data_IF_466076743804
#
_entry.id   IF_466076743804
#
_cell.length_a   1.000
_cell.length_b   1.000
_cell.length_c   1.000
_cell.angle_alpha   90.00
_cell.angle_beta   90.00
_cell.angle_gamma   90.00
#
_symmetry.space_group_name_H-M   'P 1'
#
loop_
_entity.id
_entity.type
_entity.pdbx_description
1 polymer ?
#
# COMPACT_ATOMS: atom_id res chain seq x y z
N UNK A 1 17.55 -16.59 8.64
CA UNK A 1 17.79 -14.66 8.16
C UNK A 1 16.95 -13.84 8.22
N UNK A 2 16.87 -13.40 8.86
CA UNK A 2 16.34 -12.60 9.74
C UNK A 2 15.53 -11.03 8.74
N UNK A 3 14.70 -11.11 8.31
CA UNK A 3 13.49 -10.10 8.12
C UNK A 3 13.25 -9.24 9.09
N UNK A 4 13.91 -8.33 9.43
CA UNK A 4 13.34 -7.09 10.24
C UNK A 4 11.84 -6.50 10.54
N UNK A 5 10.84 -7.52 11.08
CA UNK A 5 9.66 -6.69 11.40
C UNK A 5 9.47 -5.81 11.92
N UNK A 6 9.56 -4.66 11.18
CA UNK A 6 9.30 -3.22 11.72
C UNK A 6 8.35 -2.98 12.65
N UNK A 7 8.93 -3.10 14.21
CA UNK A 7 8.23 -2.88 15.41
C UNK A 7 7.83 -1.23 15.59
N UNK A 8 6.81 -0.91 15.46
CA UNK A 8 5.96 -0.20 15.22
C UNK A 8 4.34 -0.20 14.92
N UNK A 9 4.25 -0.71 16.54
CA UNK A 9 2.87 -1.64 16.67
C UNK A 9 1.88 -0.48 16.78
N UNK A 10 1.49 0.50 15.90
CA UNK A 10 0.03 1.10 15.60
C UNK A 10 -1.54 0.12 15.48
N UNK A 11 -2.00 -0.32 16.33
CA UNK A 11 -2.75 -0.47 16.34
C UNK A 11 -4.45 0.14 15.85
N UNK A 12 -3.87 0.07 14.26
CA UNK A 12 -4.93 0.25 13.44
C UNK A 12 -5.33 -1.10 13.04
N UNK A 13 -6.89 -1.73 12.01
CA UNK A 13 -7.20 -3.40 11.72
C UNK A 13 -5.68 -3.78 10.74
N UNK A 14 -5.38 -4.74 10.84
CA UNK A 14 -3.87 -5.08 10.03
C UNK A 14 -4.59 -4.99 8.52
N UNK A 15 -3.30 -4.63 7.82
CA UNK A 15 -3.60 -3.89 6.41
C UNK A 15 -4.25 -5.04 5.62
N UNK A 16 -5.52 -4.63 4.85
CA UNK A 16 -5.93 -5.18 4.54
C UNK A 16 -5.44 -6.17 3.21
N UNK A 17 -5.82 -7.83 3.21
CA UNK A 17 -4.69 -8.41 2.16
C UNK A 17 -5.12 -8.08 0.45
N UNK A 18 -3.69 -7.41 0.58
CA UNK A 18 -3.29 -7.49 -1.12
C UNK A 18 -2.00 -8.09 -1.85
N UNK A 19 -1.99 -8.33 -2.82
CA UNK A 19 -0.64 -9.21 -3.49
C UNK A 19 -0.18 -7.97 -4.59
N UNK A 20 0.72 -7.84 -4.12
CA UNK A 20 1.73 -6.67 -5.37
C UNK A 20 1.91 -8.07 -6.81
N UNK A 21 1.62 -7.35 -8.12
CA UNK A 21 1.87 -7.78 -9.38
C UNK A 21 3.04 -7.03 -9.68
N UNK A 22 3.42 -6.07 -9.37
CA UNK A 22 4.81 -5.12 -9.79
C UNK A 22 5.35 -4.10 -8.89
N UNK A 23 5.56 -3.41 -8.80
CA UNK A 23 6.17 -2.29 -8.51
C UNK A 23 5.17 -1.24 -7.54
N UNK A 24 4.15 -1.58 -8.19
CA UNK A 24 2.98 -0.18 -7.39
C UNK A 24 3.06 0.22 -5.79
N UNK A 25 3.55 -0.65 -4.69
CA UNK A 25 3.83 -0.16 -3.03
C UNK A 25 4.89 0.71 -3.59
N UNK A 26 5.86 0.46 -3.85
CA UNK A 26 7.25 1.48 -3.84
C UNK A 26 6.91 2.56 -4.36
N UNK A 27 6.46 2.95 -5.79
CA UNK A 27 5.87 3.66 -6.59
C UNK A 27 4.39 4.91 -5.53
N UNK A 28 3.76 4.17 -4.91
CA UNK A 28 2.56 4.68 -4.04
C UNK A 28 3.17 5.40 -3.18
N UNK A 29 4.44 4.16 -2.21
CA UNK A 29 4.60 5.15 -1.16
C UNK A 29 5.53 6.17 -1.52
N UNK A 30 6.66 6.16 -2.71
CA UNK A 30 7.43 7.53 -3.26
C UNK A 30 6.55 8.41 -3.80
N UNK A 31 4.93 8.88 -4.25
CA UNK A 31 4.45 9.32 -4.43
C UNK A 31 4.05 10.15 -3.35
N UNK A 32 3.25 9.48 -2.11
CA UNK A 32 2.80 9.68 -1.18
C UNK A 32 4.29 10.81 0.04
N UNK A 33 5.27 10.70 -0.03
CA UNK A 33 6.04 10.79 0.65
C UNK A 33 6.15 12.34 -0.35
N UNK A 34 6.38 12.49 -1.44
CA UNK A 34 6.55 13.42 -2.29
C UNK A 34 5.17 14.41 -2.32
N UNK A 35 3.93 13.93 -2.02
CA UNK A 35 3.16 14.81 -2.29
C UNK A 35 2.56 14.60 -3.21
N UNK A 36 2.37 13.86 -3.75
CA UNK A 36 1.95 13.70 -5.69
C UNK A 36 1.14 12.81 -5.69
N UNK A 37 -0.23 13.48 -6.80
CA UNK A 37 -1.47 12.97 -6.59
C UNK A 37 -0.94 12.16 -7.65
N UNK A 38 -1.83 10.91 -7.73
CA UNK A 38 -1.80 9.60 -8.53
C UNK A 38 -3.40 9.18 -9.35
N UNK A 39 -3.37 8.61 -10.15
CA UNK A 39 -4.14 7.99 -10.97
C UNK A 39 -3.92 6.99 -11.16
N UNK A 40 -5.16 6.05 -10.33
CA UNK A 40 -5.24 4.45 -10.70
C UNK A 40 -6.50 3.76 -11.55
N UNK A 41 -5.46 3.21 -12.87
CA UNK A 41 -6.18 2.86 -13.86
C UNK A 41 -6.40 1.12 -13.84
N UNK A 42 -7.28 1.18 -14.58
CA UNK A 42 -7.90 -0.49 -14.42
C UNK A 42 -9.15 -0.93 -14.63
N UNK A 43 -9.48 -2.07 -15.19
CA UNK A 43 -10.92 -2.57 -15.25
C UNK A 43 -11.29 -2.67 -13.61
N UNK A 44 -12.84 -2.89 -14.03
CA UNK A 44 -13.56 -3.09 -12.16
C UNK A 44 -13.04 -4.31 -11.92
N UNK A 45 -12.86 -4.51 -10.57
CA UNK A 45 -12.67 -5.71 -10.02
C UNK A 45 -10.95 -6.34 -9.96
N UNK A 46 -10.17 -5.07 -10.58
CA UNK A 46 -8.75 -5.44 -10.59
C UNK A 46 -8.20 -5.03 -9.21
N UNK A 47 -8.72 -5.45 -8.02
CA UNK A 47 -8.24 -4.45 -6.76
C UNK A 47 -7.50 -3.38 -6.42
N UNK A 48 -7.77 -2.09 -7.08
CA UNK A 48 -7.46 -0.78 -7.30
C UNK A 48 -7.94 -0.34 -5.77
N UNK A 49 -9.34 -0.24 -5.16
CA UNK A 49 -9.56 -0.14 -3.85
C UNK A 49 -9.35 -0.48 -2.62
N UNK A 50 -8.56 -2.01 -2.68
CA UNK A 50 -8.27 -2.80 -2.23
C UNK A 50 -6.56 -2.33 -1.77
N UNK A 51 -6.23 -2.15 -3.16
CA UNK A 51 -4.46 -1.54 -2.95
C UNK A 51 -4.43 -0.36 -2.05
N UNK A 52 -5.67 0.97 -2.52
CA UNK A 52 -5.60 2.21 -2.05
C UNK A 52 -5.23 1.50 -0.69
N UNK A 53 -6.86 1.08 -0.05
CA UNK A 53 -6.55 0.43 1.57
C UNK A 53 -5.60 -0.04 2.06
N UNK A 54 -5.35 -1.15 1.84
CA UNK A 54 -3.56 -1.62 2.04
C UNK A 54 -2.73 -0.91 1.97
N UNK A 55 -2.33 0.24 1.12
CA UNK A 55 -1.50 1.18 1.05
C UNK A 55 -1.57 2.46 2.73
N UNK A 56 -2.78 2.61 2.79
CA UNK A 56 -3.17 3.52 3.41
C UNK A 56 -3.02 3.10 5.02
N UNK A 57 -3.10 1.64 5.56
CA UNK A 57 -3.20 0.66 6.21
C UNK A 57 -1.50 0.88 6.80
N UNK A 58 -0.75 0.53 5.66
CA UNK A 58 0.61 0.57 5.89
C UNK A 58 1.45 2.27 5.72
N UNK A 59 0.82 2.93 5.12
CA UNK A 59 1.24 4.28 5.55
C UNK A 59 0.85 5.71 6.62
N UNK A 60 0.01 5.28 7.21
CA UNK A 60 -0.78 5.30 8.07
C UNK A 60 -1.68 6.44 8.03
#
# INVERSE_FOLDING_TARGET
MQAAVDMNNNKGAEAPFYLPVGNECELFSAAFNNRIPLLLKGPTGCGKTRFVAHMAARLG
#
